data_IF_452346795251
#
_entry.id   IF_452346795251
#
_cell.length_a   1.000
_cell.length_b   1.000
_cell.length_c   1.000
_cell.angle_alpha   90.00
_cell.angle_beta   90.00
_cell.angle_gamma   90.00
#
_symmetry.space_group_name_H-M   'P 1'
#
loop_
_entity.id
_entity.type
_entity.pdbx_description
1 polymer ?
#
# COMPACT_ATOMS: atom_id res chain seq x y z
N UNK A 1 -6.01 -3.46 9.82
CA UNK A 1 -6.43 -4.57 10.18
C UNK A 1 -5.69 -5.60 10.18
N UNK A 2 -5.40 -6.66 11.26
CA UNK A 2 -4.06 -7.47 11.76
C UNK A 2 -3.01 -8.24 10.87
N UNK A 3 -2.73 -8.11 9.20
CA UNK A 3 -2.36 -8.75 8.82
C UNK A 3 -0.72 -8.76 8.96
N UNK A 4 -0.51 -7.40 9.58
CA UNK A 4 1.09 -7.87 9.90
C UNK A 4 1.18 -8.56 11.26
N UNK A 5 0.14 -8.76 12.16
CA UNK A 5 0.49 -10.45 13.46
C UNK A 5 0.23 -11.59 12.73
N UNK A 6 -0.01 -11.51 11.49
CA UNK A 6 -0.54 -12.48 10.80
C UNK A 6 0.54 -13.28 9.91
N UNK A 7 1.10 -12.20 9.30
CA UNK A 7 2.40 -12.24 8.61
C UNK A 7 3.28 -12.72 9.42
N UNK A 8 3.88 -12.20 10.75
CA UNK A 8 4.91 -11.68 11.73
C UNK A 8 4.71 -13.57 12.07
N UNK A 9 3.44 -14.33 12.01
CA UNK A 9 3.41 -15.40 13.17
C UNK A 9 3.42 -15.93 11.97
N UNK A 10 3.27 -16.30 10.59
CA UNK A 10 3.69 -17.27 9.40
C UNK A 10 5.06 -17.23 9.47
N UNK A 11 5.63 -16.18 9.67
CA UNK A 11 7.13 -15.99 9.32
C UNK A 11 7.97 -17.15 10.80
N UNK A 12 7.61 -16.48 11.94
CA UNK A 12 8.15 -17.17 12.75
C UNK A 12 7.72 -18.62 12.76
N UNK A 13 6.52 -18.97 12.38
CA UNK A 13 6.29 -20.41 12.01
C UNK A 13 7.42 -21.21 11.28
N UNK A 14 8.00 -20.84 9.86
CA UNK A 14 8.42 -20.94 8.97
C UNK A 14 9.56 -20.87 9.15
N UNK A 15 10.44 -20.29 9.89
CA UNK A 15 11.61 -19.60 10.44
C UNK A 15 12.28 -20.09 11.71
N UNK A 16 11.46 -20.41 12.60
CA UNK A 16 11.18 -20.57 14.17
C UNK A 16 11.41 -18.80 14.39
N UNK A 17 11.89 -17.75 13.95
CA UNK A 17 11.90 -16.15 14.45
C UNK A 17 12.01 -15.35 13.06
N UNK A 18 11.79 -14.10 13.55
CA UNK A 18 12.23 -13.18 12.49
C UNK A 18 13.47 -13.09 12.19
N UNK A 19 13.91 -13.20 10.62
CA UNK A 19 15.23 -13.08 10.44
C UNK A 19 15.37 -11.70 10.52
N UNK A 20 17.02 -11.34 11.15
CA UNK A 20 17.45 -10.19 11.71
C UNK A 20 17.48 -8.86 9.89
N UNK A 21 17.38 -9.43 9.24
CA UNK A 21 17.29 -8.64 7.49
C UNK A 21 15.85 -8.33 7.37
N UNK A 22 14.91 -8.54 8.01
CA UNK A 22 13.45 -8.56 7.66
C UNK A 22 12.68 -7.96 8.48
N UNK A 23 11.71 -6.91 8.06
CA UNK A 23 11.25 -5.63 8.36
C UNK A 23 9.85 -6.07 8.41
N UNK A 24 8.85 -6.69 9.16
CA UNK A 24 7.69 -6.38 8.81
C UNK A 24 7.38 -4.86 9.10
N UNK A 25 6.23 -4.36 8.45
CA UNK A 25 5.02 -3.79 9.11
C UNK A 25 3.98 -3.28 8.48
N UNK A 26 2.83 -2.41 9.08
CA UNK A 26 1.64 -2.20 8.26
C UNK A 26 2.31 -0.93 7.29
N UNK A 27 1.10 -0.82 5.88
CA UNK A 27 1.70 0.62 5.17
C UNK A 27 1.71 1.69 5.77
N UNK A 28 0.67 2.34 6.90
CA UNK A 28 0.99 3.48 7.28
C UNK A 28 1.83 3.47 8.77
N UNK A 29 2.70 2.42 9.24
CA UNK A 29 3.96 2.17 9.83
C UNK A 29 5.35 2.92 8.63
N UNK A 30 5.10 2.45 7.68
CA UNK A 30 6.18 2.51 6.44
C UNK A 30 5.95 4.01 5.95
N UNK A 31 4.99 4.07 5.48
CA UNK A 31 4.28 6.42 5.03
C UNK A 31 4.41 6.84 6.30
N UNK A 32 4.61 6.05 7.90
CA UNK A 32 4.50 7.68 8.65
C UNK A 32 6.31 7.46 9.23
N UNK A 33 6.79 6.28 9.61
CA UNK A 33 8.18 5.97 9.97
C UNK A 33 9.36 6.20 9.42
N UNK A 34 9.18 5.38 8.40
CA UNK A 34 10.18 5.33 7.38
C UNK A 34 9.55 6.96 5.90
N UNK A 35 9.07 6.87 5.48
CA UNK A 35 8.92 7.62 4.28
C UNK A 35 8.55 9.39 5.40
N UNK A 36 8.13 9.44 5.99
CA UNK A 36 7.27 11.08 6.86
C UNK A 36 8.42 11.28 7.28
N UNK A 37 8.82 10.73 8.56
CA UNK A 37 9.92 10.95 9.72
C UNK A 37 11.11 11.75 9.68
N UNK A 38 11.45 11.21 8.29
CA UNK A 38 13.37 11.47 8.11
C UNK A 38 13.28 12.94 7.59
N UNK A 39 12.36 13.26 6.86
CA UNK A 39 12.07 14.36 6.06
C UNK A 39 11.22 15.79 6.56
N UNK A 40 10.09 15.02 6.98
CA UNK A 40 9.06 16.31 7.47
C UNK A 40 9.01 16.63 8.89
N UNK A 41 8.85 15.31 9.96
CA UNK A 41 8.94 15.89 10.78
C UNK A 41 9.35 16.64 11.52
N UNK A 42 10.79 17.15 12.10
CA UNK A 42 10.70 18.74 12.29
C UNK A 42 10.12 19.96 12.01
N UNK A 43 9.79 19.82 10.53
CA UNK A 43 9.16 20.97 9.78
C UNK A 43 7.82 20.72 10.58
N UNK A 44 7.23 19.66 10.57
CA UNK A 44 5.95 19.82 11.04
C UNK A 44 5.40 19.28 12.06
N UNK A 45 6.09 19.12 12.72
CA UNK A 45 6.11 18.60 14.48
C UNK A 45 5.22 17.69 14.85
N UNK A 46 5.05 16.36 13.78
CA UNK A 46 3.68 15.49 13.47
C UNK A 46 3.92 15.07 15.31
N UNK A 47 2.54 14.91 15.63
CA UNK A 47 2.28 13.93 16.71
C UNK A 47 2.02 12.40 16.78
N UNK A 48 2.13 11.77 15.56
CA UNK A 48 1.48 10.70 14.94
C UNK A 48 0.43 10.57 13.44
N UNK A 49 -0.41 9.53 13.79
CA UNK A 49 -1.43 9.29 12.97
C UNK A 49 -2.70 9.78 13.45
N UNK A 50 -3.59 10.20 12.39
CA UNK A 50 -5.37 10.36 12.53
C UNK A 50 -6.13 9.34 12.02
N UNK A 51 -6.46 8.84 12.57
CA UNK A 51 -7.65 7.89 11.38
C UNK A 51 -8.87 8.38 11.37
N UNK A 52 -9.14 9.28 12.12
CA UNK A 52 -10.53 10.15 11.61
C UNK A 52 -10.55 10.93 10.27
N UNK A 53 -11.61 11.15 9.86
CA UNK A 53 -12.14 11.83 8.35
C UNK A 53 -11.40 12.64 8.19
N UNK A 54 -10.61 13.36 7.11
CA UNK A 54 -10.21 14.57 7.47
C UNK A 54 -11.46 15.38 6.39
N UNK A 55 -11.19 16.91 6.47
CA UNK A 55 -12.07 17.72 6.28
C UNK A 55 -12.11 18.14 4.72
N UNK A 56 -13.16 17.90 4.24
CA UNK A 56 -13.56 17.68 2.83
C UNK A 56 -13.38 19.53 1.98
N UNK A 57 -13.33 20.30 3.03
CA UNK A 57 -13.27 22.40 2.65
C UNK A 57 -11.76 22.54 3.02
N UNK A 58 -10.63 22.23 3.14
CA UNK A 58 -9.77 22.86 3.34
C UNK A 58 -8.33 22.84 2.42
N UNK A 59 -7.93 23.84 1.54
CA UNK A 59 -7.33 23.63 0.66
C UNK A 59 -5.86 23.04 0.86
N UNK A 60 -5.47 22.49 -0.13
CA UNK A 60 -4.21 20.92 -0.18
C UNK A 60 -2.82 22.17 0.27
N UNK A 61 -3.10 23.45 -0.07
CA UNK A 61 -1.41 24.63 0.51
C UNK A 61 -1.92 24.93 2.26
N UNK A 62 -2.98 24.42 2.63
CA UNK A 62 -3.50 24.61 4.35
C UNK A 62 -2.76 23.80 4.88
N UNK A 63 -1.97 23.70 6.07
CA UNK A 63 -1.18 22.30 6.50
C UNK A 63 -2.21 21.47 7.46
N UNK A 64 -3.59 22.51 7.68
CA UNK A 64 -4.37 21.83 8.31
C UNK A 64 -5.77 21.13 7.58
N UNK A 65 -5.29 20.79 5.77
CA UNK A 65 -5.58 19.76 4.84
C UNK A 65 -5.14 18.00 5.57
N UNK A 66 -3.51 18.12 6.05
CA UNK A 66 -2.97 16.93 6.11
C UNK A 66 -3.19 16.83 7.52
N UNK A 67 -3.26 17.73 8.64
CA UNK A 67 -3.13 17.58 10.24
C UNK A 67 -4.57 17.74 11.06
N UNK A 68 -4.93 16.96 11.88
CA UNK A 68 -5.91 17.69 13.00
C UNK A 68 -5.68 18.38 13.44
N UNK A 69 -6.45 18.64 14.49
CA UNK A 69 -6.24 20.17 15.70
C UNK A 69 -4.79 19.42 16.44
N UNK A 70 -4.93 18.34 16.59
CA UNK A 70 -4.27 18.10 17.47
C UNK A 70 -2.97 17.51 17.11
N UNK A 71 -2.60 17.99 15.80
CA UNK A 71 -1.12 17.91 15.57
C UNK A 71 -1.11 16.63 14.79
N UNK A 72 -1.87 15.72 14.55
CA UNK A 72 -1.66 14.14 13.96
C UNK A 72 -1.84 13.92 12.52
N UNK A 73 -1.36 13.51 11.91
CA UNK A 73 -1.10 13.11 10.35
C UNK A 73 -2.40 12.75 10.04
N UNK A 74 -3.73 12.44 9.35
CA UNK A 74 -4.44 11.81 8.76
C UNK A 74 -3.92 11.06 7.91
N UNK A 75 -3.98 9.71 8.24
CA UNK A 75 -3.58 8.36 7.36
C UNK A 75 -3.71 8.73 5.63
N UNK A 76 -5.03 8.87 5.46
CA UNK A 76 -5.69 8.75 3.82
C UNK A 76 -4.97 10.33 2.78
N UNK A 77 -4.20 10.90 3.69
CA UNK A 77 -3.85 11.91 3.05
C UNK A 77 -1.96 12.15 3.08
N UNK A 78 -1.38 11.16 3.56
CA UNK A 78 -0.05 10.76 3.93
C UNK A 78 0.99 10.91 2.36
N UNK A 79 0.66 9.88 1.69
CA UNK A 79 1.04 9.85 1.11
C UNK A 79 0.97 10.87 -0.14
N UNK A 80 -0.58 11.75 -0.25
CA UNK A 80 -0.43 12.38 -1.14
C UNK A 80 0.39 13.77 -0.27
N UNK A 81 0.82 14.22 0.99
CA UNK A 81 1.05 14.95 1.46
C UNK A 81 2.83 14.74 1.20
N UNK A 82 3.41 13.66 0.92
CA UNK A 82 4.73 13.08 0.22
C UNK A 82 4.86 13.76 -1.09
N UNK A 83 4.24 12.92 -1.56
CA UNK A 83 3.99 13.81 -2.99
C UNK A 83 4.15 15.11 -3.42
N UNK A 84 3.10 15.96 -2.60
CA UNK A 84 2.62 16.82 -3.11
C UNK A 84 4.43 17.84 -2.36
N UNK A 85 5.06 17.14 -1.50
CA UNK A 85 6.31 17.82 -0.81
C UNK A 85 7.24 17.34 -2.18
N UNK A 86 7.63 16.62 -2.96
CA UNK A 86 8.42 16.49 -3.87
C UNK A 86 9.26 15.21 -3.30
N UNK A 87 9.17 14.52 -2.51
CA UNK A 87 9.50 13.57 -1.72
C UNK A 87 10.10 12.31 -2.30
N UNK A 88 9.10 11.93 -3.22
CA UNK A 88 9.29 10.69 -3.85
C UNK A 88 10.52 10.37 -4.37
N UNK A 89 11.90 10.69 -5.37
CA UNK A 89 12.88 10.77 -5.52
C UNK A 89 13.90 10.60 -4.19
N UNK A 90 13.88 11.12 -3.06
CA UNK A 90 14.44 11.01 -1.84
C UNK A 90 14.05 9.67 -1.25
N UNK A 91 12.74 9.54 -1.01
CA UNK A 91 12.12 8.37 -0.56
C UNK A 91 12.57 6.81 -0.95
N UNK A 92 12.76 6.77 -2.31
CA UNK A 92 13.31 5.50 -3.47
C UNK A 92 14.88 5.53 -2.92
N UNK A 93 15.50 6.66 -3.40
CA UNK A 93 16.95 6.61 -3.05
C UNK A 93 17.35 6.04 -1.19
N UNK A 94 16.34 6.51 -0.36
CA UNK A 94 16.49 6.23 1.22
C UNK A 94 15.73 4.61 1.15
N UNK A 95 15.13 4.20 0.12
CA UNK A 95 14.64 2.78 0.35
C UNK A 95 15.50 1.56 -0.63
N UNK A 96 16.10 2.50 -1.52
CA UNK A 96 17.70 1.05 -2.08
C UNK A 96 18.76 1.27 -0.72
N UNK A 97 18.51 2.17 -0.06
CA UNK A 97 20.06 2.24 0.61
C UNK A 97 19.61 1.34 1.76
N UNK A 98 18.22 1.06 2.52
CA UNK A 98 18.60 0.25 3.35
C UNK A 98 17.97 -0.96 3.25
N UNK A 99 16.99 -1.27 2.10
CA UNK A 99 16.45 -2.22 1.79
C UNK A 99 17.32 -2.92 0.06
N UNK A 100 17.63 -4.20 -0.34
CA UNK A 100 17.64 -5.22 -1.36
C UNK A 100 16.13 -5.49 -1.89
N UNK A 101 15.30 -5.28 -1.08
CA UNK A 101 13.77 -6.34 -1.59
C UNK A 101 12.57 -5.25 -1.06
N UNK A 102 11.47 -5.11 -1.25
CA UNK A 102 10.20 -4.68 -0.50
C UNK A 102 9.12 -5.94 -1.48
N UNK A 103 8.61 -6.20 -0.12
CA UNK A 103 7.56 -7.03 -0.53
C UNK A 103 6.26 -6.63 -0.33
N UNK A 104 5.00 -6.53 -1.14
CA UNK A 104 3.77 -5.52 -0.50
C UNK A 104 2.91 -7.07 -0.88
N UNK A 105 2.08 -7.00 0.45
CA UNK A 105 0.89 -8.02 0.09
C UNK A 105 -0.62 -7.04 0.38
N UNK A 106 -1.48 -7.74 -0.03
CA UNK A 106 -3.14 -7.52 -0.56
C UNK A 106 -2.88 -6.62 -1.24
N UNK A 107 -2.27 -6.18 -2.54
CA UNK A 107 -2.18 -5.05 -3.12
C UNK A 107 -3.38 -4.34 -3.90
N UNK A 108 -4.24 -5.29 -3.66
CA UNK A 108 -5.83 -4.59 -4.09
C UNK A 108 -6.46 -3.76 -2.98
N UNK A 109 -5.98 -3.54 -2.02
CA UNK A 109 -6.57 -2.84 -1.01
C UNK A 109 -5.86 -1.31 -1.07
N UNK A 110 -4.57 -1.42 -1.87
CA UNK A 110 -4.08 0.40 -2.54
C UNK A 110 -5.33 1.31 -3.62
N UNK A 111 -5.37 1.81 -2.82
CA UNK A 111 -6.65 3.32 -3.39
C UNK A 111 -6.09 4.26 -3.34
N UNK A 112 -6.55 5.50 -3.90
CA UNK A 112 -6.31 6.66 -4.36
C UNK A 112 -4.92 7.24 -4.62
N UNK A 113 -4.08 8.12 -3.30
CA UNK A 113 -2.73 8.52 -3.30
C UNK A 113 -2.12 7.43 -3.25
N UNK A 114 -2.60 6.46 -1.95
CA UNK A 114 -1.46 5.72 -1.85
C UNK A 114 -1.29 4.40 -2.93
N UNK A 115 -1.98 3.99 -4.04
CA UNK A 115 -1.84 3.45 -5.11
C UNK A 115 -0.85 4.04 -5.66
N UNK A 116 -1.10 5.18 -5.84
CA UNK A 116 -0.15 6.14 -6.89
C UNK A 116 1.29 6.41 -6.34
N UNK A 117 1.47 6.37 -5.11
CA UNK A 117 2.19 6.51 -4.13
C UNK A 117 3.24 5.07 -4.11
N UNK A 118 2.58 3.89 -4.48
CA UNK A 118 3.18 2.37 -4.52
C UNK A 118 4.23 2.24 -5.61
N UNK A 119 3.06 2.30 -6.77
CA UNK A 119 3.89 2.22 -8.15
C UNK A 119 4.61 3.15 -8.31
N UNK A 120 4.87 4.86 -7.61
CA UNK A 120 6.38 5.05 -7.85
C UNK A 120 7.51 4.80 -6.77
N UNK A 121 6.84 4.19 -5.70
CA UNK A 121 8.16 3.16 -5.09
C UNK A 121 8.52 1.72 -5.70
N UNK A 122 7.83 1.08 -6.75
CA UNK A 122 8.25 0.19 -7.82
C UNK A 122 9.02 0.54 -8.33
N UNK A 123 9.34 1.98 -8.95
CA UNK A 123 10.41 2.38 -9.73
C UNK A 123 11.50 2.38 -8.87
N UNK A 124 11.47 2.79 -7.41
CA UNK A 124 12.97 2.38 -6.52
C UNK A 124 14.06 1.36 -7.23
N UNK A 125 15.16 1.84 -7.18
CA UNK A 125 16.57 0.52 -7.92
C UNK A 125 17.01 -0.80 -6.39
N UNK A 126 15.19 -1.23 -6.42
CA UNK A 126 15.59 -2.93 -5.20
C UNK A 126 14.22 -3.87 -6.48
N UNK A 127 14.41 -4.81 -5.56
CA UNK A 127 13.59 -5.57 -5.77
C UNK A 127 12.18 -5.69 -5.66
N UNK A 128 11.24 -5.84 -6.35
CA UNK A 128 10.16 -5.67 -5.47
C UNK A 128 9.01 -6.57 -6.09
N UNK A 129 8.35 -6.96 -5.17
CA UNK A 129 7.29 -8.07 -5.21
C UNK A 129 6.19 -7.76 -4.81
N UNK A 130 4.41 -7.96 -5.56
CA UNK A 130 3.56 -7.27 -4.90
C UNK A 130 2.90 -8.41 -5.02
N UNK A 131 1.62 -8.89 -4.52
CA UNK A 131 0.75 -10.05 -4.03
C UNK A 131 -0.34 -9.29 -3.65
N UNK A 132 -1.84 -9.95 -4.32
CA UNK A 132 -2.70 -9.68 -4.08
C UNK A 132 -3.84 -10.35 -5.03
N UNK A 133 -5.22 -10.39 -4.72
CA UNK A 133 -6.44 -10.78 -5.33
C UNK A 133 -7.49 -10.02 -5.67
N UNK A 134 -7.34 -9.41 -7.04
CA UNK A 134 -8.18 -8.47 -7.60
C UNK A 134 -9.61 -8.68 -6.59
N UNK A 135 -10.22 -9.55 -6.96
CA UNK A 135 -11.53 -9.88 -6.69
C UNK A 135 -12.20 -9.97 -5.17
N UNK A 136 -10.70 -9.70 -4.19
CA UNK A 136 -10.55 -9.80 -2.79
C UNK A 136 -10.80 -8.63 -2.35
N UNK A 137 -10.60 -6.97 -2.98
CA UNK A 137 -11.00 -6.18 -2.69
C UNK A 137 -11.94 -5.65 -1.63
N UNK A 138 -11.42 -5.37 -0.30
CA UNK A 138 -12.95 -5.00 0.50
C UNK A 138 -12.81 -3.81 1.59
N UNK A 139 -11.73 -3.32 1.25
CA UNK A 139 -11.06 -1.72 1.78
C UNK A 139 -9.86 -1.11 0.50
N UNK A 140 -10.35 0.29 1.24
CA UNK A 140 -9.33 1.35 0.44
C UNK A 140 -8.64 2.09 1.53
N UNK A 141 -7.10 1.84 1.26
CA UNK A 141 -5.94 2.38 2.29
C UNK A 141 -5.79 4.01 2.34
N UNK A 142 -6.71 4.46 1.15
CA UNK A 142 -6.70 5.47 1.36
C UNK A 142 -8.03 6.16 0.03
N UNK A 143 -8.99 6.75 0.82
CA UNK A 143 -10.25 6.93 -0.22
C UNK A 143 -10.30 8.77 0.29
N UNK A 144 -9.79 9.40 -0.82
CA UNK A 144 -9.71 11.09 -0.40
C UNK A 144 -9.98 11.42 -1.64
N UNK A 145 -11.10 12.35 -1.87
CA UNK A 145 -11.87 12.26 -2.98
C UNK A 145 -11.69 11.26 -4.48
N UNK A 146 -11.48 11.97 -5.56
CA UNK A 146 -11.93 11.43 -6.79
C UNK A 146 -11.02 10.49 -7.45
N UNK A 147 -9.73 10.54 -6.53
CA UNK A 147 -8.63 9.95 -7.35
C UNK A 147 -8.22 8.53 -7.38
N UNK A 148 -8.44 7.67 -8.43
CA UNK A 148 -8.19 6.39 -8.69
C UNK A 148 -9.80 6.22 -8.41
N UNK A 149 -10.91 6.55 -8.59
CA UNK A 149 -12.20 6.22 -7.66
C UNK A 149 -12.42 5.13 -8.58
N UNK A 150 -12.44 4.69 -9.87
CA UNK A 150 -12.89 3.37 -10.46
C UNK A 150 -11.84 2.66 -10.56
N UNK A 151 -10.77 2.63 -9.63
CA UNK A 151 -9.56 1.56 -9.86
C UNK A 151 -9.63 0.12 -9.96
N UNK A 152 -10.60 -0.16 -9.22
CA UNK A 152 -11.33 -1.43 -8.49
C UNK A 152 -12.73 -1.98 -9.57
N UNK A 153 -12.67 -1.39 -10.37
CA UNK A 153 -14.18 -1.40 -11.11
C UNK A 153 -13.38 -2.69 -12.53
N UNK A 154 -12.40 -2.81 -13.10
CA UNK A 154 -12.04 -3.24 -14.38
C UNK A 154 -10.91 -3.98 -14.01
N UNK A 155 -10.32 -5.53 -14.19
CA UNK A 155 -9.40 -5.82 -13.59
C UNK A 155 -8.76 -5.44 -14.46
N UNK A 156 -8.69 -5.45 -16.00
CA UNK A 156 -7.93 -5.28 -17.06
C UNK A 156 -7.02 -3.79 -16.91
N UNK A 157 -7.91 -2.46 -16.60
CA UNK A 157 -7.42 -1.43 -16.28
C UNK A 157 -6.63 -1.67 -15.32
N UNK A 158 -6.53 -1.95 -14.09
CA UNK A 158 -6.59 -2.18 -12.59
C UNK A 158 -4.91 -2.68 -13.13
N UNK A 159 -4.56 -3.56 -14.32
CA UNK A 159 -3.37 -4.61 -13.85
C UNK A 159 -2.66 -3.47 -15.19
N UNK A 160 -3.21 -2.57 -16.16
CA UNK A 160 -2.50 -1.83 -17.04
C UNK A 160 -2.27 -0.83 -16.59
N UNK A 161 -2.40 -0.25 -14.98
CA UNK A 161 -1.71 0.64 -14.32
C UNK A 161 -0.33 0.22 -13.92
N UNK A 162 0.23 -1.34 -13.45
CA UNK A 162 1.39 -1.85 -13.01
C UNK A 162 2.05 -1.97 -13.63
N UNK A 163 1.68 -2.35 -15.36
CA UNK A 163 2.51 -2.88 -16.46
C UNK A 163 3.11 -1.22 -16.75
N UNK A 164 2.35 0.19 -17.07
CA UNK A 164 2.33 1.05 -17.59
C UNK A 164 3.83 1.67 -16.30
N UNK A 165 3.95 1.34 -15.18
CA UNK A 165 4.42 1.39 -13.92
C UNK A 165 6.17 0.86 -14.49
N UNK A 166 5.71 -0.35 -15.09
CA UNK A 166 7.21 -0.86 -15.54
C UNK A 166 7.29 -2.09 -14.81
N UNK A 167 6.02 -2.74 -14.19
CA UNK A 167 5.55 -4.03 -13.74
C UNK A 167 5.38 -5.13 -14.28
N UNK A 168 5.95 -6.16 -14.15
CA UNK A 168 5.69 -7.44 -14.86
C UNK A 168 4.18 -7.93 -14.17
N UNK A 169 3.06 -8.21 -14.51
CA UNK A 169 2.04 -8.49 -14.50
C UNK A 169 1.61 -10.16 -14.61
N UNK A 170 1.74 -10.96 -13.54
CA UNK A 170 1.87 -12.15 -13.25
C UNK A 170 0.39 -12.89 -13.02
N UNK A 171 -0.52 -13.20 -13.64
CA UNK A 171 -1.79 -13.67 -13.29
C UNK A 171 -2.09 -15.58 -13.06
N UNK A 172 -0.75 -16.31 -13.51
CA UNK A 172 -0.92 -17.97 -13.48
C UNK A 172 -0.43 -18.12 -12.82
N UNK A 173 1.19 -17.97 -11.99
CA UNK A 173 1.89 -18.77 -10.94
C UNK A 173 1.31 -18.56 -9.62
N UNK A 174 0.07 -18.01 -9.44
CA UNK A 174 -0.44 -18.10 -8.24
C UNK A 174 -2.28 -18.75 -8.64
N UNK A 175 -2.49 -19.86 -9.34
CA UNK A 175 -3.45 -20.04 -10.13
C UNK A 175 -4.19 -20.86 -8.80
N UNK A 176 -3.31 -21.77 -8.20
CA UNK A 176 -3.60 -23.05 -7.05
C UNK A 176 -3.99 -22.27 -5.72
N UNK A 177 -5.19 -22.84 -5.41
CA UNK A 177 -5.53 -22.27 -3.96
C UNK A 177 -4.91 -23.80 -3.28
N UNK A 178 -5.31 -23.54 -1.83
CA UNK A 178 -4.30 -24.57 -1.12
C UNK A 178 -5.99 -23.83 0.52
N UNK A 179 -6.65 -23.05 -0.04
CA UNK A 179 -7.81 -22.72 1.00
C UNK A 179 -9.35 -23.33 0.99
N UNK A 180 -9.29 -23.25 -0.57
CA UNK A 180 -10.68 -24.17 -0.97
C UNK A 180 -10.77 -25.26 -1.41
N UNK A 181 -11.97 -26.06 -1.25
CA UNK A 181 -11.98 -27.10 -1.94
C UNK A 181 -12.36 -27.09 -3.50
N UNK A 182 -12.49 -28.41 -3.87
CA UNK A 182 -12.65 -28.32 -5.59
C UNK A 182 -13.83 -27.41 -5.48
N UNK A 183 -14.97 -28.30 -5.02
CA UNK A 183 -15.93 -27.70 -5.32
C UNK A 183 -16.39 -26.37 -5.26
N UNK A 184 -15.99 -25.49 -3.97
CA UNK A 184 -15.90 -24.21 -4.38
C UNK A 184 -15.26 -23.44 -5.12
N UNK A 185 -13.72 -23.57 -5.67
CA UNK A 185 -13.39 -23.72 -6.84
C UNK A 185 -13.98 -23.69 -8.52
N UNK A 186 -14.46 -24.76 -8.24
CA UNK A 186 -15.38 -25.06 -9.75
C UNK A 186 -16.68 -24.10 -9.73
N UNK A 187 -16.88 -23.74 -8.30
CA UNK A 187 -18.44 -22.80 -8.47
C UNK A 187 -18.04 -21.07 -8.88
N UNK A 188 -16.67 -21.05 -8.08
CA UNK A 188 -16.17 -19.67 -8.58
C UNK A 188 -16.11 -19.48 -10.11
N UNK A 189 -15.38 -20.34 -10.82
CA UNK A 189 -14.76 -20.37 -11.94
C UNK A 189 -15.63 -20.55 -12.86
N UNK A 190 -16.88 -21.27 -12.33
CA UNK A 190 -17.85 -21.92 -13.23
C UNK A 190 -19.24 -21.40 -13.41
N UNK A 191 -19.21 -20.70 -12.25
CA UNK A 191 -20.21 -19.78 -12.18
C UNK A 191 -20.56 -18.14 -12.11
N UNK A 192 -19.39 -18.18 -11.30
CA UNK A 192 -18.82 -16.66 -11.00
C UNK A 192 -18.08 -15.70 -12.47
N UNK A 193 -17.76 -16.79 -13.13
CA UNK A 193 -16.58 -17.01 -14.10
C UNK A 193 -15.41 -15.54 -13.77
N UNK A 194 -15.74 -15.88 -12.08
CA UNK A 194 -13.91 -15.50 -11.75
C UNK A 194 -12.66 -16.81 -11.90
N UNK A 195 -11.15 -15.72 -12.79
CA UNK A 195 -10.31 -17.12 -12.70
C UNK A 195 -9.20 -16.30 -11.96
#
# INVERSE_FOLDING_TARGET
VNNEAHLRAQIIRRFGYIPYGIRVMTWFEFLHGFCFRPFLQEQLSSRGLSFNQPPSRIPRTNIRHYQDPAGRLYHRRLAHLLTARGLLPDIRTRLARYYDELFVDEVQDFAGHDFNFLLELCRAEISVLCCGDFYQHTFDTSRDGNVNATLHEDITRYEARFRAAGIMVDCETLSRTWRCSATVCEFITGQLNIR
#
